data_IF_941107440217
#
_entry.id   IF_941107440217
#
_cell.length_a   1.000
_cell.length_b   1.000
_cell.length_c   1.000
_cell.angle_alpha   90.00
_cell.angle_beta   90.00
_cell.angle_gamma   90.00
#
_symmetry.space_group_name_H-M   'P 1'
#
loop_
_entity.id
_entity.type
_entity.pdbx_description
1 polymer ?
#
# COMPACT_ATOMS: atom_id res chain seq x y z
N UNK A 1 -5.64 -27.50 -4.38
CA UNK A 1 -3.97 -27.41 -3.95
C UNK A 1 -3.40 -25.99 -4.49
N UNK A 2 -2.85 -24.87 -4.19
CA UNK A 2 -2.39 -24.00 -4.70
C UNK A 2 -1.22 -24.15 -4.61
N UNK A 3 -0.63 -23.31 -6.46
CA UNK A 3 0.85 -23.86 -6.36
C UNK A 3 1.83 -23.34 -5.19
N UNK A 4 3.47 -24.02 -5.13
CA UNK A 4 4.23 -23.51 -3.89
C UNK A 4 4.78 -22.14 -4.31
N UNK A 5 4.57 -21.12 -4.62
CA UNK A 5 4.67 -20.04 -5.47
C UNK A 5 3.72 -19.04 -4.68
N UNK A 6 2.88 -19.36 -4.72
CA UNK A 6 1.32 -18.76 -3.73
C UNK A 6 1.53 -18.95 -2.04
N UNK A 7 2.00 -17.40 -1.74
CA UNK A 7 1.75 -17.30 -0.33
C UNK A 7 0.78 -16.31 0.12
N UNK A 8 -0.08 -16.92 1.27
CA UNK A 8 -1.42 -16.88 1.44
C UNK A 8 -1.62 -15.40 2.52
N UNK A 9 -1.68 -14.48 2.41
CA UNK A 9 -1.80 -13.53 3.78
C UNK A 9 -3.14 -13.54 3.76
N UNK A 10 -3.69 -13.70 5.72
CA UNK A 10 -4.61 -13.42 6.22
C UNK A 10 -4.99 -11.68 6.85
N UNK A 11 -5.75 -11.11 6.30
CA UNK A 11 -5.58 -9.56 6.63
C UNK A 11 -6.98 -9.28 6.47
N UNK A 12 -7.38 -7.78 6.87
CA UNK A 12 -9.09 -6.86 6.49
C UNK A 12 -8.15 -5.98 6.11
N UNK A 13 -8.52 -5.74 4.84
CA UNK A 13 -8.18 -4.28 3.84
C UNK A 13 -9.01 -3.27 4.37
N UNK A 14 -10.11 -3.23 5.37
CA UNK A 14 -10.66 -2.07 5.78
C UNK A 14 -9.50 -1.94 7.09
N UNK A 15 -8.50 -2.58 7.54
CA UNK A 15 -7.83 -1.61 8.48
C UNK A 15 -5.94 -1.02 8.40
N UNK A 16 -6.15 0.00 8.62
CA UNK A 16 -4.92 0.54 7.82
C UNK A 16 -3.68 0.25 8.30
N UNK A 17 -3.36 -0.91 9.78
CA UNK A 17 -2.14 -1.35 10.06
C UNK A 17 -1.62 -2.29 9.42
N UNK A 18 -2.76 -3.07 8.79
CA UNK A 18 -2.69 -4.57 8.02
C UNK A 18 -1.15 -4.21 6.91
N UNK A 19 -2.36 -3.18 6.08
CA UNK A 19 -1.61 -3.11 4.81
C UNK A 19 -0.08 -2.71 4.71
N UNK A 20 0.83 -2.49 5.70
CA UNK A 20 2.20 -1.84 5.87
C UNK A 20 2.95 -3.02 5.73
N UNK A 21 2.32 -3.78 6.41
CA UNK A 21 3.47 -5.16 6.26
C UNK A 21 3.03 -5.86 5.34
N UNK A 22 2.45 -6.46 5.00
CA UNK A 22 1.29 -7.12 3.66
C UNK A 22 2.38 -6.64 2.01
N UNK A 23 2.30 -5.24 1.85
CA UNK A 23 2.68 -4.71 1.17
C UNK A 23 4.36 -4.58 0.28
N UNK A 24 4.93 -5.06 1.19
CA UNK A 24 6.38 -5.16 2.06
C UNK A 24 7.15 -6.11 1.01
N UNK A 25 7.75 -5.76 -0.22
CA UNK A 25 8.55 -6.60 -1.26
C UNK A 25 7.89 -7.21 -2.43
N UNK A 26 6.41 -6.88 -2.37
CA UNK A 26 5.77 -6.66 -3.96
C UNK A 26 6.20 -5.78 -4.93
N UNK A 27 6.33 -6.10 -6.48
CA UNK A 27 6.75 -5.67 -7.25
C UNK A 27 5.43 -4.68 -8.18
N UNK A 28 3.64 -5.37 -7.89
CA UNK A 28 2.84 -5.06 -8.33
C UNK A 28 1.64 -5.50 -7.73
N UNK A 29 0.13 -4.38 -7.96
CA UNK A 29 -0.81 -4.82 -6.48
C UNK A 29 -2.20 -4.93 -7.90
N UNK A 30 -2.81 -6.43 -7.47
CA UNK A 30 -3.92 -6.05 -8.22
C UNK A 30 -4.86 -6.28 -6.91
N UNK A 31 -5.69 -5.18 -6.91
CA UNK A 31 -6.62 -4.77 -6.02
C UNK A 31 -8.23 -5.90 -6.00
N UNK A 32 -8.43 -6.85 -5.64
CA UNK A 32 -10.03 -7.18 -5.94
C UNK A 32 -10.81 -7.47 -5.19
N UNK A 33 -11.00 -6.59 -4.01
CA UNK A 33 -11.80 -6.79 -2.35
C UNK A 33 -12.90 -5.55 -2.57
N UNK A 34 -13.94 -5.96 -2.45
CA UNK A 34 -15.46 -5.38 -2.51
C UNK A 34 -15.96 -6.14 -1.36
N UNK A 35 -16.61 -5.16 -0.96
CA UNK A 35 -18.38 -5.57 0.04
C UNK A 35 -18.96 -6.37 -0.81
N UNK A 36 -19.88 -7.42 -0.18
CA UNK A 36 -21.08 -7.72 -0.42
C UNK A 36 -22.18 -7.17 -0.20
N UNK A 37 -21.89 -6.43 0.85
CA UNK A 37 -23.29 -5.32 1.91
C UNK A 37 -23.63 -3.96 1.09
N UNK A 38 -24.42 -3.69 0.59
CA UNK A 38 -24.88 -2.34 -0.20
C UNK A 38 -24.94 -1.20 1.27
N UNK A 39 -24.53 -1.62 2.68
CA UNK A 39 -24.54 -0.51 3.66
C UNK A 39 -23.53 0.20 3.26
N UNK A 40 -23.67 1.61 3.61
CA UNK A 40 -22.48 2.70 3.03
C UNK A 40 -21.44 2.53 3.86
N UNK A 41 -21.34 2.38 5.22
CA UNK A 41 -20.09 2.30 5.67
C UNK A 41 -18.85 0.89 5.61
N UNK A 42 -19.77 -0.26 5.11
CA UNK A 42 -19.57 -1.34 4.79
C UNK A 42 -18.58 -0.83 2.98
N UNK A 43 -18.94 -0.06 2.51
CA UNK A 43 -18.73 0.20 0.83
C UNK A 43 -17.29 1.32 1.02
N UNK A 44 -17.75 2.32 2.00
CA UNK A 44 -16.41 2.97 2.49
C UNK A 44 -15.16 2.68 3.05
N UNK A 45 -15.66 1.55 3.97
CA UNK A 45 -14.23 0.56 4.30
C UNK A 45 -13.45 -0.05 3.14
N UNK A 46 -14.10 -1.00 2.72
CA UNK A 46 -13.24 -1.89 1.58
C UNK A 46 -12.92 -1.23 0.71
N UNK A 47 -13.94 -0.67 -0.44
CA UNK A 47 -13.78 0.00 -1.09
C UNK A 47 -13.14 1.17 -1.45
N UNK A 48 -13.45 2.37 -0.85
CA UNK A 48 -12.42 3.43 -0.60
C UNK A 48 -11.41 3.73 0.55
N UNK A 49 -11.51 2.60 1.68
CA UNK A 49 -10.36 2.94 2.57
C UNK A 49 -9.28 2.23 2.33
N UNK A 50 -10.18 1.37 2.57
CA UNK A 50 -9.04 -0.30 2.15
C UNK A 50 -8.33 -0.09 0.21
N UNK A 51 -8.70 0.50 -0.46
CA UNK A 51 -7.80 0.60 -1.65
C UNK A 51 -6.84 2.06 -1.49
N UNK A 52 -7.43 2.99 -0.46
CA UNK A 52 -6.45 3.88 -0.55
C UNK A 52 -5.72 3.82 0.60
N UNK A 53 -5.26 2.49 1.44
CA UNK A 53 -4.74 2.13 2.33
C UNK A 53 -3.75 1.35 1.82
N UNK A 54 -3.89 0.24 0.86
CA UNK A 54 -2.92 -0.16 -0.02
C UNK A 54 -2.37 0.67 -0.83
N UNK A 55 -2.85 1.33 -1.94
CA UNK A 55 -2.15 2.59 -2.62
C UNK A 55 -0.95 3.16 -1.87
N UNK A 56 -1.28 3.79 -0.70
CA UNK A 56 -0.26 4.74 0.45
C UNK A 56 0.70 3.73 0.46
N UNK A 57 0.48 2.23 1.45
CA UNK A 57 1.25 1.45 1.90
C UNK A 57 2.58 1.24 0.56
N UNK A 58 1.85 1.29 -0.58
CA UNK A 58 3.26 0.98 -1.63
C UNK A 58 3.66 1.75 -2.15
N UNK A 59 2.78 2.97 -2.04
CA UNK A 59 4.18 4.13 -2.29
C UNK A 59 4.68 4.19 -1.23
N UNK A 60 4.34 4.78 -0.32
CA UNK A 60 5.30 4.61 0.75
C UNK A 60 6.55 3.67 1.02
N UNK A 61 6.27 2.59 0.83
CA UNK A 61 7.67 1.16 0.90
C UNK A 61 8.32 1.72 -0.09
N UNK A 62 7.88 2.38 -1.43
CA UNK A 62 8.39 2.23 -2.78
C UNK A 62 9.44 3.73 -2.72
N UNK A 63 8.95 4.58 -1.94
CA UNK A 63 9.66 5.96 -1.75
C UNK A 63 10.84 5.70 -0.39
N UNK A 64 10.37 4.75 0.33
CA UNK A 64 11.53 4.23 1.36
C UNK A 64 12.36 3.58 0.58
N UNK A 65 12.26 2.63 -0.21
CA UNK A 65 13.81 1.81 -1.11
C UNK A 65 14.54 3.26 -2.11
N UNK A 66 13.70 4.04 -2.40
CA UNK A 66 14.30 4.75 -3.16
C UNK A 66 15.40 5.95 -1.94
N UNK A 67 14.70 6.31 -1.39
CA UNK A 67 15.35 7.23 0.28
C UNK A 67 16.58 6.24 0.40
N UNK A 68 16.48 4.79 0.90
CA UNK A 68 17.63 4.09 0.63
C UNK A 68 18.78 4.39 -0.48
N UNK A 69 18.16 4.11 -1.85
CA UNK A 69 18.95 4.25 -2.60
C UNK A 69 19.64 5.81 -2.59
N UNK A 70 19.54 6.39 -2.64
CA UNK A 70 19.47 7.81 -2.94
C UNK A 70 20.90 8.17 -2.17
N UNK A 71 21.16 7.71 -0.80
CA UNK A 71 22.48 8.05 -0.58
C UNK A 71 22.28 9.44 0.26
N UNK A 72 23.40 10.13 0.90
CA UNK A 72 23.64 11.30 1.39
C UNK A 72 23.48 12.52 0.27
N UNK A 73 23.28 12.37 -0.61
CA UNK A 73 23.26 13.59 -1.21
C UNK A 73 21.94 14.00 -1.04
N UNK A 74 21.96 15.87 -0.52
CA UNK A 74 20.81 16.83 -0.33
C UNK A 74 19.97 17.19 -1.78
N UNK A 75 20.36 17.16 -2.82
CA UNK A 75 19.50 17.08 -3.66
C UNK A 75 18.42 16.44 -3.74
N UNK A 76 19.28 15.03 -3.53
CA UNK A 76 17.87 14.02 -3.96
C UNK A 76 17.20 13.57 -2.90
N UNK A 77 17.45 13.85 -1.55
CA UNK A 77 16.85 13.94 -0.46
C UNK A 77 15.19 15.14 -0.23
N UNK A 78 15.99 16.35 -0.98
CA UNK A 78 14.67 17.41 -1.27
C UNK A 78 13.57 16.82 -2.43
N UNK A 79 14.22 15.89 -3.72
CA UNK A 79 13.23 16.02 -4.17
C UNK A 79 12.55 15.09 -3.95
N UNK A 80 12.94 13.55 -2.90
CA UNK A 80 11.94 13.00 -2.15
C UNK A 80 11.03 13.15 -1.07
N UNK A 81 11.79 14.36 -0.51
CA UNK A 81 10.85 14.88 0.71
C UNK A 81 9.49 15.70 -0.23
N UNK A 82 9.46 16.33 -0.93
CA UNK A 82 8.62 16.84 -2.10
C UNK A 82 7.61 16.31 -2.36
N UNK A 83 8.08 14.57 -3.14
CA UNK A 83 7.00 14.11 -3.31
C UNK A 83 6.28 13.87 -2.80
N UNK A 84 7.04 13.07 -1.43
CA UNK A 84 5.83 12.63 -0.27
C UNK A 84 5.06 13.56 0.15
N UNK A 85 5.28 14.45 -0.22
CA UNK A 85 4.27 15.38 -0.04
C UNK A 85 2.53 15.69 -0.74
N UNK A 86 2.65 15.32 -1.83
CA UNK A 86 1.88 14.98 -2.37
C UNK A 86 0.79 14.07 -1.80
N UNK A 87 -0.03 14.76 -0.98
CA UNK A 87 -0.99 13.59 -0.65
C UNK A 87 -2.19 13.82 -1.87
N UNK A 88 -2.34 12.02 -2.28
CA UNK A 88 -3.89 11.96 -2.79
C UNK A 88 -4.25 11.24 -2.05
#
# INVERSE_FOLDING_TARGET
MLPRSVNIILDDVGEPSTSNTTIKGFNKIIYYATTRSLITANLYRVNYQGLYSVTKAFQNYNNKLVQLRAGKNSKSKLLLANSNHLNL
#
